data_IF_624466253045
#
_entry.id   IF_624466253045
#
_cell.length_a   1.000
_cell.length_b   1.000
_cell.length_c   1.000
_cell.angle_alpha   90.00
_cell.angle_beta   90.00
_cell.angle_gamma   90.00
#
_symmetry.space_group_name_H-M   'P 1'
#
loop_
_entity.id
_entity.type
_entity.pdbx_description
1 polymer ?
#
# COMPACT_ATOMS: atom_id res chain seq x y z
N UNK A 1 42.49 -17.00 -45.34
CA UNK A 1 42.66 -16.25 -44.30
C UNK A 1 40.72 -15.43 -44.33
N UNK A 2 40.33 -15.40 -45.49
CA UNK A 2 39.14 -14.51 -45.83
C UNK A 2 38.03 -15.72 -45.46
N UNK A 3 38.17 -16.87 -45.38
CA UNK A 3 37.18 -17.96 -45.42
C UNK A 3 36.93 -17.76 -43.18
N UNK A 4 37.80 -17.69 -42.72
CA UNK A 4 37.99 -18.02 -40.98
C UNK A 4 37.44 -16.95 -40.26
N UNK A 5 37.26 -15.72 -41.34
CA UNK A 5 36.94 -14.63 -40.59
C UNK A 5 35.05 -14.41 -40.71
N UNK A 6 34.98 -14.98 -41.84
CA UNK A 6 33.33 -15.13 -42.08
C UNK A 6 33.01 -16.18 -41.27
N UNK A 7 33.41 -17.39 -41.05
CA UNK A 7 32.85 -18.64 -39.95
C UNK A 7 33.11 -17.82 -38.55
N UNK A 8 33.47 -17.02 -38.21
CA UNK A 8 33.85 -16.73 -36.87
C UNK A 8 32.90 -15.14 -36.81
N UNK A 9 32.57 -14.77 -37.56
CA UNK A 9 31.10 -13.90 -37.49
C UNK A 9 29.89 -14.26 -37.45
N UNK A 10 29.44 -15.30 -38.37
CA UNK A 10 28.28 -15.93 -37.83
C UNK A 10 28.43 -17.01 -36.96
N UNK A 11 29.20 -17.19 -36.23
CA UNK A 11 29.71 -17.97 -34.99
C UNK A 11 28.90 -16.62 -33.65
N UNK A 12 29.30 -15.35 -33.84
CA UNK A 12 28.88 -14.54 -32.79
C UNK A 12 27.64 -13.81 -33.16
N UNK A 13 26.89 -14.35 -33.90
CA UNK A 13 25.15 -13.65 -34.72
C UNK A 13 24.60 -14.41 -34.29
N UNK A 14 25.21 -16.08 -34.09
CA UNK A 14 24.44 -16.92 -32.93
C UNK A 14 24.82 -17.32 -31.76
N UNK A 15 25.11 -16.27 -30.91
CA UNK A 15 25.27 -16.18 -29.66
C UNK A 15 24.02 -14.78 -29.11
N UNK A 16 23.61 -14.33 -29.99
CA UNK A 16 22.04 -13.63 -29.77
C UNK A 16 20.94 -14.45 -29.30
N UNK A 17 20.85 -15.21 -28.98
CA UNK A 17 19.97 -16.28 -28.29
C UNK A 17 19.18 -15.32 -27.47
N UNK A 18 17.77 -14.92 -28.10
CA UNK A 18 16.99 -13.92 -26.55
C UNK A 18 17.01 -14.97 -25.65
N UNK A 19 17.33 -14.32 -24.54
CA UNK A 19 17.32 -14.95 -23.38
C UNK A 19 15.92 -15.53 -23.02
N UNK A 20 15.82 -16.78 -22.63
CA UNK A 20 15.10 -17.73 -22.82
C UNK A 20 13.94 -17.45 -21.72
N UNK A 21 12.66 -17.23 -22.12
CA UNK A 21 11.76 -16.75 -20.84
C UNK A 21 11.63 -17.99 -20.37
N UNK A 22 11.42 -17.64 -18.76
CA UNK A 22 11.27 -18.73 -18.16
C UNK A 22 9.88 -19.19 -18.41
N UNK A 23 9.20 -20.05 -18.32
CA UNK A 23 8.06 -20.82 -18.08
C UNK A 23 8.05 -21.74 -16.61
N UNK A 24 6.42 -21.66 -16.41
CA UNK A 24 5.82 -22.31 -15.11
C UNK A 24 4.87 -22.87 -14.81
N UNK A 25 4.20 -23.90 -15.10
CA UNK A 25 2.55 -24.29 -15.43
C UNK A 25 2.10 -24.93 -13.91
N UNK A 26 1.34 -24.51 -12.96
CA UNK A 26 1.17 -24.96 -12.13
C UNK A 26 -0.43 -24.84 -11.71
N UNK A 27 -0.92 -25.25 -10.66
CA UNK A 27 -2.35 -25.29 -10.61
C UNK A 27 -3.11 -24.17 -10.24
N UNK A 28 -2.26 -23.19 -9.05
CA UNK A 28 -2.69 -22.14 -8.69
C UNK A 28 -1.34 -20.98 -9.12
N UNK A 29 -1.84 -20.18 -9.29
CA UNK A 29 -0.82 -19.14 -9.32
C UNK A 29 -1.53 -17.26 -8.38
N UNK A 30 -0.84 -17.37 -7.50
CA UNK A 30 -1.50 -16.44 -6.70
C UNK A 30 -0.42 -14.99 -6.93
N UNK A 31 -0.78 -13.62 -7.65
CA UNK A 31 -0.33 -12.73 -7.36
C UNK A 31 -0.16 -11.47 -5.93
N UNK A 32 0.64 -11.65 -5.66
CA UNK A 32 0.90 -10.32 -4.59
C UNK A 32 1.34 -11.73 -3.46
N UNK A 33 2.64 -11.40 -3.18
CA UNK A 33 2.72 -12.13 -1.47
C UNK A 33 2.61 -11.48 -0.52
N UNK A 34 1.88 -10.90 -0.22
CA UNK A 34 1.14 -10.45 1.15
C UNK A 34 0.71 -11.33 1.87
N UNK A 35 0.31 -10.53 2.98
CA UNK A 35 0.06 -11.60 4.12
C UNK A 35 -1.58 -13.14 3.85
N UNK A 36 -2.14 -12.40 2.89
CA UNK A 36 -3.62 -12.40 2.09
C UNK A 36 -3.18 -13.92 1.12
N UNK A 37 -2.07 -13.11 0.32
CA UNK A 37 -1.02 -14.02 -0.64
C UNK A 37 -0.46 -15.44 -0.12
N UNK A 38 0.03 -15.12 0.98
CA UNK A 38 0.85 -16.35 1.64
C UNK A 38 -0.12 -17.44 2.30
N UNK A 39 -1.04 -16.39 2.79
CA UNK A 39 -2.26 -17.56 3.43
C UNK A 39 -2.97 -18.38 2.09
N UNK A 40 -3.41 -17.88 1.39
CA UNK A 40 -3.80 -18.43 -0.07
C UNK A 40 -2.76 -19.37 -0.60
N UNK A 41 -1.45 -19.16 -0.79
CA UNK A 41 -0.61 -20.31 -1.15
C UNK A 41 -0.43 -21.19 -0.19
N UNK A 42 -0.42 -21.17 1.15
CA UNK A 42 -0.24 -22.15 1.72
C UNK A 42 -1.71 -23.59 2.11
N UNK A 43 -2.94 -22.10 1.85
CA UNK A 43 -4.24 -23.36 1.76
C UNK A 43 -4.27 -23.99 0.73
N UNK A 44 -4.00 -23.17 -0.39
CA UNK A 44 -4.42 -23.91 -2.15
C UNK A 44 -3.00 -25.39 -2.24
N UNK A 45 -2.10 -25.40 -1.58
CA UNK A 45 -0.49 -26.32 -1.46
C UNK A 45 -1.13 -27.36 -0.59
N UNK A 46 -1.74 -26.84 0.96
CA UNK A 46 -2.28 -27.98 1.74
C UNK A 46 -3.39 -28.83 1.27
N UNK A 47 -4.46 -28.33 0.61
CA UNK A 47 -5.09 -29.31 -0.74
C UNK A 47 -4.85 -30.04 -2.09
N UNK A 48 -3.26 -29.97 -1.81
CA UNK A 48 -2.67 -30.55 -3.18
C UNK A 48 -2.06 -30.26 -4.33
N UNK A 49 -2.58 -28.61 -4.40
CA UNK A 49 -2.19 -27.88 -5.48
C UNK A 49 -1.05 -27.92 -5.78
N UNK A 50 -0.44 -27.74 -6.77
CA UNK A 50 0.92 -27.10 -7.25
C UNK A 50 0.78 -25.57 -7.25
N UNK A 51 1.64 -24.74 -6.25
CA UNK A 51 1.35 -23.21 -6.20
C UNK A 51 2.40 -22.43 -6.17
N UNK A 52 2.49 -21.27 -7.16
CA UNK A 52 3.20 -20.38 -7.23
C UNK A 52 2.47 -19.33 -6.70
N UNK A 53 3.54 -18.45 -6.38
CA UNK A 53 3.70 -17.06 -5.71
C UNK A 53 4.15 -16.01 -6.48
N UNK A 54 3.58 -14.45 -6.89
CA UNK A 54 4.56 -13.64 -7.71
C UNK A 54 4.51 -12.83 -6.93
N UNK A 55 5.74 -12.05 -6.73
CA UNK A 55 5.82 -10.90 -5.42
C UNK A 55 6.87 -9.90 -6.56
N UNK A 56 5.87 -8.36 -6.63
CA UNK A 56 6.71 -7.22 -7.06
C UNK A 56 7.52 -7.09 -6.31
N UNK A 57 7.62 -7.05 -5.40
CA UNK A 57 8.52 -6.68 -4.40
C UNK A 57 9.78 -8.36 -4.37
N UNK A 58 10.76 -7.92 -3.19
CA UNK A 58 11.63 -8.89 -2.55
C UNK A 58 11.01 -9.55 -1.05
N UNK A 59 10.06 -8.84 -1.20
CA UNK A 59 9.37 -9.34 0.79
C UNK A 59 8.11 -9.98 0.92
N UNK A 60 7.90 -11.12 1.30
CA UNK A 60 6.90 -11.06 1.98
C UNK A 60 5.59 -10.88 3.09
N UNK A 61 4.72 -10.97 3.15
CA UNK A 61 3.61 -10.33 4.07
C UNK A 61 2.92 -8.92 3.97
N UNK A 62 3.21 -8.32 2.62
CA UNK A 62 3.46 -7.02 2.74
C UNK A 62 3.17 -6.29 3.81
N UNK A 63 2.07 -5.41 4.38
CA UNK A 63 2.21 -4.52 5.27
C UNK A 63 2.36 -5.14 6.32
N UNK A 64 1.83 -6.36 7.09
CA UNK A 64 2.30 -7.17 8.47
C UNK A 64 4.10 -6.66 8.18
N UNK A 65 4.35 -7.27 7.31
CA UNK A 65 6.14 -7.47 7.55
C UNK A 65 6.81 -6.03 6.92
N UNK A 66 5.56 -4.78 6.31
CA UNK A 66 6.72 -3.99 5.55
C UNK A 66 6.54 -2.70 6.31
N UNK A 67 5.69 -2.47 7.39
CA UNK A 67 5.43 -1.45 8.08
C UNK A 67 4.06 -1.40 9.17
N UNK A 68 3.22 -2.03 9.15
CA UNK A 68 2.18 -2.52 10.55
C UNK A 68 3.18 -3.02 11.28
N UNK A 69 3.52 -2.20 13.00
CA UNK A 69 4.37 -3.25 13.87
C UNK A 69 3.58 -3.29 15.02
N UNK A 70 2.41 -3.20 14.89
CA UNK A 70 1.46 -3.79 15.88
C UNK A 70 0.07 -4.25 15.57
N UNK A 71 -0.91 -5.11 15.86
CA UNK A 71 -2.07 -5.48 15.17
C UNK A 71 -3.46 -4.55 16.28
N UNK A 72 -4.41 -4.27 15.12
CA UNK A 72 -4.88 -3.60 15.69
C UNK A 72 -6.32 -5.03 15.63
N UNK A 73 -6.88 -5.04 16.75
CA UNK A 73 -7.79 -6.07 17.40
C UNK A 73 -9.32 -5.45 17.13
N UNK A 74 -10.00 -6.06 16.47
CA UNK A 74 -11.27 -5.99 17.17
C UNK A 74 -11.71 -7.18 18.27
N UNK A 75 -12.71 -8.26 18.06
CA UNK A 75 -13.04 -9.13 18.69
C UNK A 75 -11.74 -10.47 18.58
N UNK A 76 -10.82 -10.90 19.44
CA UNK A 76 -9.86 -11.50 19.14
C UNK A 76 -10.33 -13.35 18.56
N UNK A 77 -11.41 -13.81 19.20
CA UNK A 77 -12.06 -14.98 18.47
C UNK A 77 -12.22 -14.78 16.98
N UNK A 78 -11.76 -13.78 16.39
CA UNK A 78 -12.55 -13.77 14.38
C UNK A 78 -10.85 -14.06 14.24
N UNK A 79 -9.88 -14.13 14.92
CA UNK A 79 -8.36 -14.39 14.59
C UNK A 79 -8.27 -16.35 14.61
N UNK A 80 -8.31 -17.00 13.38
CA UNK A 80 -8.37 -18.50 13.76
C UNK A 80 -7.51 -18.83 12.47
N UNK A 81 -7.16 -20.04 12.63
CA UNK A 81 -7.07 -20.87 11.52
C UNK A 81 -5.28 -21.05 11.36
N UNK A 82 -4.96 -20.88 9.93
CA UNK A 82 -3.28 -20.69 9.59
C UNK A 82 -3.14 -19.55 10.25
N UNK A 83 -3.52 -18.02 9.90
CA UNK A 83 -3.81 -16.48 10.26
C UNK A 83 -3.51 -16.48 11.58
N UNK A 84 -4.25 -17.58 13.01
CA UNK A 84 -3.66 -17.65 13.82
C UNK A 84 -2.00 -17.73 14.32
N UNK A 85 -1.99 -19.37 13.59
CA UNK A 85 -0.47 -19.42 13.67
C UNK A 85 1.13 -18.51 13.20
N UNK A 86 0.87 -18.15 12.68
CA UNK A 86 1.84 -17.53 12.06
C UNK A 86 1.54 -15.87 12.59
N UNK A 87 0.19 -15.31 13.09
CA UNK A 87 0.39 -13.96 13.27
C UNK A 87 0.83 -14.11 15.14
N UNK A 88 -0.19 -14.69 15.95
CA UNK A 88 -0.45 -15.02 16.96
C UNK A 88 0.75 -15.79 17.74
N UNK A 89 1.03 -16.75 17.05
CA UNK A 89 1.65 -17.90 18.09
C UNK A 89 2.78 -17.26 18.86
N UNK A 90 3.02 -17.65 19.86
CA UNK A 90 4.30 -17.16 20.85
C UNK A 90 4.18 -16.00 21.21
N UNK A 91 2.95 -15.07 20.87
CA UNK A 91 3.24 -13.95 21.57
C UNK A 91 2.77 -13.58 22.87
N UNK A 92 3.21 -12.93 23.79
CA UNK A 92 2.95 -12.55 24.79
C UNK A 92 1.83 -11.92 25.24
N UNK A 93 0.97 -12.43 26.15
CA UNK A 93 -0.39 -11.55 25.82
C UNK A 93 -1.59 -12.22 24.90
N UNK A 94 -1.04 -13.24 24.30
CA UNK A 94 -1.93 -14.06 23.10
C UNK A 94 -3.74 -14.28 23.86
N UNK A 95 -3.69 -14.44 24.97
CA UNK A 95 -4.83 -14.82 25.42
C UNK A 95 -5.69 -13.86 25.99
N UNK A 96 -5.34 -12.28 26.14
CA UNK A 96 -5.38 -11.27 26.18
C UNK A 96 -6.00 -10.48 24.71
N UNK A 97 -5.71 -11.15 23.67
CA UNK A 97 -5.97 -10.65 22.44
C UNK A 97 -7.43 -11.64 22.50
N UNK A 98 -7.62 -12.95 22.38
CA UNK A 98 -8.78 -13.71 22.35
C UNK A 98 -10.04 -12.67 23.21
N UNK A 99 -9.44 -12.03 24.29
CA UNK A 99 -10.63 -10.60 24.75
C UNK A 99 -10.79 -9.95 24.10
N UNK A 100 -10.21 -9.57 22.88
CA UNK A 100 -10.48 -8.13 22.23
C UNK A 100 -9.48 -7.45 22.49
N UNK A 101 -7.90 -7.37 23.49
CA UNK A 101 -7.16 -6.26 23.26
C UNK A 101 -6.31 -6.67 22.39
N UNK A 102 -5.94 -5.43 21.58
CA UNK A 102 -4.94 -4.92 21.25
C UNK A 102 -3.83 -5.83 21.56
N UNK A 103 -2.64 -6.36 21.00
CA UNK A 103 -1.08 -6.64 21.65
C UNK A 103 -0.57 -6.02 20.52
N UNK A 104 0.74 -6.02 20.96
CA UNK A 104 2.06 -5.36 20.00
C UNK A 104 1.84 -6.72 19.06
N UNK A 105 2.45 -7.06 17.90
CA UNK A 105 3.31 -7.74 16.70
C UNK A 105 4.34 -7.69 17.81
N UNK A 106 5.00 -8.83 16.90
CA UNK A 106 6.57 -9.34 17.12
C UNK A 106 7.43 -8.53 16.45
N UNK A 107 6.93 -7.81 15.31
CA UNK A 107 7.87 -6.40 14.68
C UNK A 107 7.93 -6.77 13.35
N UNK A 108 7.94 -6.00 12.42
CA UNK A 108 7.86 -6.35 10.99
C UNK A 108 8.71 -7.35 10.26
N UNK A 109 9.87 -6.81 11.13
CA UNK A 109 11.25 -8.18 10.36
C UNK A 109 10.57 -9.83 10.79
N UNK A 110 10.43 -9.88 11.86
CA UNK A 110 10.33 -11.13 12.31
C UNK A 110 8.71 -11.85 11.66
N UNK A 111 7.77 -11.06 11.05
CA UNK A 111 7.07 -11.11 10.27
C UNK A 111 7.10 -11.58 9.23
N UNK A 112 8.05 -11.15 8.30
CA UNK A 112 8.82 -11.26 6.92
C UNK A 112 9.54 -12.70 7.29
N UNK A 113 9.96 -13.04 8.14
CA UNK A 113 10.70 -14.08 8.11
C UNK A 113 10.19 -15.21 8.38
N UNK A 114 8.53 -15.21 9.50
CA UNK A 114 7.57 -15.97 9.84
C UNK A 114 6.82 -16.37 8.27
N UNK A 115 6.66 -15.14 7.58
CA UNK A 115 5.89 -15.63 6.07
C UNK A 115 7.27 -16.22 5.15
N UNK A 116 8.27 -16.16 4.73
CA UNK A 116 8.95 -16.89 4.24
C UNK A 116 9.19 -18.06 4.56
N UNK A 117 10.04 -18.10 6.12
CA UNK A 117 9.85 -19.65 6.75
C UNK A 117 8.56 -20.83 6.48
N UNK A 118 7.51 -19.89 6.12
CA UNK A 118 6.30 -20.85 6.24
C UNK A 118 5.68 -21.27 4.69
N UNK A 119 6.35 -20.25 3.69
CA UNK A 119 6.43 -20.75 2.24
C UNK A 119 7.33 -21.49 1.88
N UNK A 120 8.48 -21.27 2.24
CA UNK A 120 9.92 -22.22 2.17
C UNK A 120 9.65 -23.77 2.53
N UNK A 121 9.03 -23.73 4.05
CA UNK A 121 9.17 -24.82 4.32
C UNK A 121 7.73 -26.09 3.88
N UNK A 122 6.98 -25.43 2.90
CA UNK A 122 6.09 -26.04 2.56
C UNK A 122 6.91 -26.21 0.65
N UNK A 123 7.34 -25.95 0.65
CA UNK A 123 8.15 -25.79 -0.83
C UNK A 123 7.47 -25.33 -2.01
N UNK A 124 6.92 -24.34 -1.77
CA UNK A 124 6.02 -23.36 -2.53
C UNK A 124 7.06 -22.18 -3.57
N UNK A 125 7.32 -22.11 -4.84
CA UNK A 125 7.88 -21.11 -5.22
C UNK A 125 7.69 -19.95 -5.15
N UNK A 126 8.81 -19.00 -5.00
CA UNK A 126 8.11 -17.62 -5.42
C UNK A 126 9.33 -17.02 -6.02
N UNK A 127 8.54 -15.79 -7.07
CA UNK A 127 9.39 -15.17 -8.15
C UNK A 127 9.03 -14.09 -7.87
N UNK A 128 10.23 -13.20 -7.08
CA UNK A 128 10.60 -11.91 -6.63
C UNK A 128 10.74 -10.96 -7.23
N UNK A 129 10.76 -9.91 -7.41
CA UNK A 129 10.89 -9.06 -8.38
C UNK A 129 10.35 -9.09 -9.82
N UNK A 130 9.17 -9.36 -9.70
CA UNK A 130 8.46 -9.67 -10.71
C UNK A 130 6.97 -8.74 -10.59
N UNK A 131 6.63 -8.03 -11.93
CA UNK A 131 5.46 -7.32 -11.57
C UNK A 131 4.76 -7.70 -12.66
N UNK A 132 3.38 -7.48 -12.87
CA UNK A 132 2.31 -8.21 -14.10
C UNK A 132 2.49 -7.40 -15.45
N UNK A 133 3.07 -7.99 -16.43
CA UNK A 133 3.40 -7.40 -17.50
C UNK A 133 2.06 -7.21 -18.55
N UNK A 134 1.84 -9.06 -19.02
CA UNK A 134 0.15 -9.08 -19.39
C UNK A 134 -0.28 -10.01 -18.82
N UNK A 135 -1.76 -10.39 -19.10
CA UNK A 135 -2.63 -11.24 -19.00
C UNK A 135 -3.50 -11.88 -20.09
N UNK A 136 -3.21 -13.19 -20.23
CA UNK A 136 -3.32 -13.99 -21.58
C UNK A 136 -4.98 -14.79 -21.29
N UNK A 137 -6.00 -14.05 -22.17
CA UNK A 137 -7.46 -14.77 -21.94
C UNK A 137 -7.23 -15.90 -23.16
N UNK A 138 -8.37 -16.81 -22.82
CA UNK A 138 -8.63 -17.50 -23.89
C UNK A 138 -8.94 -16.77 -25.38
N UNK A 139 -9.31 -15.54 -25.69
CA UNK A 139 -9.20 -14.73 -27.19
C UNK A 139 -8.11 -13.62 -26.97
N UNK A 140 -7.82 -13.56 -26.04
CA UNK A 140 -7.16 -12.58 -25.89
C UNK A 140 -6.41 -11.98 -25.05
N UNK A 141 -4.65 -11.26 -25.11
CA UNK A 141 -4.19 -10.30 -24.54
C UNK A 141 -4.34 -9.19 -24.17
N UNK A 142 -4.48 -8.94 -22.67
CA UNK A 142 -4.42 -7.39 -21.89
C UNK A 142 -3.05 -7.13 -21.56
N UNK A 143 -2.15 -5.54 -21.98
CA UNK A 143 -1.17 -5.35 -21.43
C UNK A 143 -1.28 -4.67 -20.33
N UNK A 144 -2.45 -3.23 -20.77
CA UNK A 144 -2.78 -2.85 -19.86
C UNK A 144 -4.14 -2.72 -19.10
N UNK A 145 -4.19 -2.10 -18.10
CA UNK A 145 -5.44 -2.34 -17.15
C UNK A 145 -6.80 -1.14 -17.97
N UNK A 146 -7.88 -2.00 -18.26
CA UNK A 146 -8.65 -1.16 -19.03
C UNK A 146 -9.41 -0.27 -17.90
N UNK A 147 -9.10 1.00 -18.25
CA UNK A 147 -10.23 1.99 -17.33
C UNK A 147 -11.59 1.83 -17.51
N UNK A 148 -12.21 0.76 -16.70
CA UNK A 148 -13.38 1.02 -16.57
C UNK A 148 -13.63 2.18 -15.57
N UNK A 149 -15.09 2.51 -15.94
CA UNK A 149 -15.83 3.88 -15.08
C UNK A 149 -16.23 2.73 -14.04
N UNK A 150 -16.73 3.38 -12.97
CA UNK A 150 -17.42 3.19 -11.37
C UNK A 150 -18.96 2.62 -12.31
N UNK A 151 -19.09 1.09 -12.88
CA UNK A 151 -20.12 0.27 -13.37
C UNK A 151 -21.57 0.62 -11.90
N UNK A 152 -22.18 1.18 -12.62
CA UNK A 152 -23.71 0.96 -12.02
C UNK A 152 -23.98 -0.76 -11.58
N UNK A 153 -24.42 -0.58 -10.18
CA UNK A 153 -24.67 -2.31 -9.36
C UNK A 153 -25.38 -3.21 -10.61
N UNK A 154 -26.46 -2.70 -11.40
CA UNK A 154 -27.59 -3.12 -11.92
C UNK A 154 -27.09 -3.55 -13.56
N UNK A 155 -25.51 -2.52 -13.56
CA UNK A 155 -24.96 -3.27 -14.96
C UNK A 155 -23.79 -4.44 -14.81
N UNK A 156 -23.81 -5.23 -14.05
CA UNK A 156 -22.67 -5.41 -13.13
C UNK A 156 -22.96 -7.24 -13.46
N UNK A 157 -23.89 -7.64 -14.45
CA UNK A 157 -23.70 -8.82 -15.31
C UNK A 157 -23.13 -9.45 -15.69
N UNK A 158 -21.74 -9.61 -15.14
CA UNK A 158 -20.90 -10.82 -15.74
C UNK A 158 -21.04 -11.61 -16.28
N UNK A 159 -21.86 -11.77 -17.50
CA UNK A 159 -21.60 -12.93 -17.60
C UNK A 159 -20.50 -13.34 -18.38
N UNK A 160 -19.48 -14.42 -17.56
CA UNK A 160 -18.23 -14.73 -18.00
C UNK A 160 -19.00 -15.73 -19.93
N UNK A 161 -18.15 -15.12 -20.55
CA UNK A 161 -18.39 -15.76 -21.96
C UNK A 161 -17.35 -16.96 -21.86
N UNK A 162 -17.65 -17.63 -22.07
CA UNK A 162 -16.96 -19.16 -22.54
C UNK A 162 -15.82 -18.43 -23.48
N UNK A 163 -14.24 -18.65 -22.87
CA UNK A 163 -13.07 -18.11 -23.49
C UNK A 163 -12.30 -16.74 -22.66
N UNK A 164 -13.11 -16.12 -21.68
CA UNK A 164 -12.45 -14.79 -20.83
C UNK A 164 -11.76 -14.93 -19.64
N UNK A 165 -11.46 -16.71 -19.08
CA UNK A 165 -10.80 -17.02 -18.49
C UNK A 165 -9.67 -17.18 -18.51
N UNK A 166 -8.46 -16.67 -17.50
CA UNK A 166 -7.14 -16.08 -17.49
C UNK A 166 -6.16 -17.55 -18.02
N UNK A 167 -5.72 -17.67 -18.80
CA UNK A 167 -4.66 -18.84 -19.17
C UNK A 167 -3.37 -18.93 -19.02
N UNK A 168 -2.76 -17.41 -18.66
CA UNK A 168 -1.77 -17.37 -18.54
C UNK A 168 -1.09 -15.58 -18.16
N UNK A 169 -0.04 -15.65 -17.62
CA UNK A 169 0.27 -14.05 -17.26
C UNK A 169 1.77 -13.99 -17.48
N UNK A 170 1.85 -13.10 -18.67
CA UNK A 170 3.90 -12.91 -18.32
C UNK A 170 3.95 -11.71 -17.25
N UNK A 171 5.18 -11.74 -17.26
CA UNK A 171 6.17 -10.91 -15.92
C UNK A 171 7.24 -10.24 -16.73
N UNK A 172 7.16 -8.40 -15.67
CA UNK A 172 8.43 -8.14 -15.88
C UNK A 172 9.34 -8.15 -15.10
N UNK A 173 10.27 -8.47 -15.13
CA UNK A 173 11.87 -8.17 -14.49
C UNK A 173 11.87 -6.46 -13.81
N UNK A 174 11.39 -5.95 -12.43
CA UNK A 174 11.42 -4.88 -12.11
C UNK A 174 11.60 -5.17 -10.40
N UNK A 175 13.14 -4.84 -10.23
CA UNK A 175 13.28 -5.05 -8.69
C UNK A 175 13.06 -3.52 -8.24
N UNK A 176 12.55 -3.36 -7.11
CA UNK A 176 12.95 -2.38 -6.22
C UNK A 176 13.66 -1.98 -5.73
N UNK A 177 13.61 0.03 -6.20
CA UNK A 177 15.45 0.44 -5.83
C UNK A 177 15.78 0.22 -4.11
N UNK A 178 17.22 0.98 -4.03
CA UNK A 178 17.58 0.97 -2.56
C UNK A 178 16.67 1.39 -1.57
N UNK A 179 15.57 1.93 -2.07
CA UNK A 179 15.09 2.40 -0.80
C UNK A 179 13.78 1.81 -1.02
N UNK A 180 13.65 1.00 -1.68
CA UNK A 180 12.47 -0.69 -1.60
C UNK A 180 11.11 0.23 -2.54
N UNK A 181 11.36 1.13 -3.10
CA UNK A 181 10.58 2.05 -3.90
C UNK A 181 10.33 1.11 -5.34
N UNK A 182 9.06 0.89 -6.18
CA UNK A 182 9.19 0.16 -7.17
C UNK A 182 9.54 1.29 -8.19
N UNK A 183 10.70 0.85 -9.24
CA UNK A 183 10.97 1.12 -10.44
C UNK A 183 10.25 1.71 -11.30
N UNK A 184 10.33 2.93 -12.37
CA UNK A 184 9.42 3.22 -13.28
C UNK A 184 9.45 1.80 -13.77
N UNK A 185 10.41 2.10 -14.50
CA UNK A 185 10.62 0.78 -15.98
C UNK A 185 11.28 -0.56 -15.70
N UNK A 186 10.74 -1.50 -16.41
CA UNK A 186 11.39 -3.26 -15.51
C UNK A 186 12.53 -3.04 -16.40
N UNK A 187 13.47 -3.63 -15.62
CA UNK A 187 15.31 -4.23 -16.46
C UNK A 187 14.90 -5.17 -17.44
N UNK A 188 13.89 -6.02 -17.37
CA UNK A 188 14.02 -6.98 -18.43
C UNK A 188 11.96 -7.36 -18.91
N UNK A 189 11.84 -6.58 -20.02
CA UNK A 189 10.59 -7.29 -20.16
C UNK A 189 10.17 -9.10 -20.31
N UNK A 190 8.53 -8.81 -20.40
CA UNK A 190 8.24 -10.74 -20.77
C UNK A 190 9.51 -11.64 -20.52
N UNK A 191 9.81 -11.47 -18.81
CA UNK A 191 11.14 -12.20 -17.94
C UNK A 191 10.80 -13.77 -17.62
N UNK A 192 9.28 -13.31 -17.19
CA UNK A 192 8.87 -14.86 -16.96
C UNK A 192 7.04 -14.93 -17.21
N UNK A 193 7.01 -16.27 -17.54
CA UNK A 193 5.52 -16.69 -18.06
C UNK A 193 5.06 -17.42 -16.94
N UNK A 194 3.49 -17.66 -16.31
CA UNK A 194 2.94 -18.42 -15.55
C UNK A 194 1.98 -18.94 -16.18
N UNK A 195 1.24 -20.11 -16.65
CA UNK A 195 0.40 -20.67 -16.96
C UNK A 195 -0.20 -21.63 -15.71
N UNK A 196 -1.56 -21.34 -15.20
CA UNK A 196 -2.41 -21.74 -14.42
C UNK A 196 -3.54 -22.33 -14.58
N UNK A 197 -4.03 -23.00 -13.59
CA UNK A 197 -5.66 -23.47 -13.39
C UNK A 197 -6.82 -22.08 -12.75
N UNK A 198 -5.92 -21.76 -11.98
CA UNK A 198 -6.74 -20.58 -11.09
C UNK A 198 -5.38 -19.53 -10.53
N UNK A 199 -5.87 -18.24 -10.94
CA UNK A 199 -5.81 -17.03 -10.46
C UNK A 199 -6.12 -16.02 -9.23
N UNK A 200 -5.39 -15.91 -8.56
CA UNK A 200 -5.87 -15.16 -7.33
C UNK A 200 -5.19 -13.93 -7.27
N UNK A 201 -5.88 -12.47 -7.20
CA UNK A 201 -4.87 -11.31 -7.32
C UNK A 201 -5.45 -11.72 -5.38
N UNK A 202 -4.10 -11.52 -4.31
CA UNK A 202 -4.30 -10.72 -3.34
C UNK A 202 -3.11 -8.99 -3.43
N UNK A 203 -2.97 -8.77 -4.52
CA UNK A 203 -2.22 -7.40 -4.00
C UNK A 203 -3.11 -6.10 -3.55
N UNK A 204 -2.17 -5.50 -3.16
CA UNK A 204 -3.32 -4.00 -2.68
C UNK A 204 -3.91 -3.45 -4.07
N UNK A 205 -2.97 -3.52 -5.20
CA UNK A 205 -3.22 -2.23 -6.17
C UNK A 205 -4.60 -3.51 -6.72
N UNK A 206 -4.75 -4.45 -6.75
CA UNK A 206 -6.20 -5.20 -7.71
C UNK A 206 -5.38 -4.84 -9.27
N UNK A 207 -4.30 -5.43 -9.61
CA UNK A 207 -3.54 -5.24 -11.16
C UNK A 207 -3.77 -6.60 -12.23
N UNK A 208 -3.94 -7.41 -11.60
CA UNK A 208 -4.47 -9.02 -12.29
C UNK A 208 -5.66 -9.18 -12.43
N UNK A 209 -6.73 -8.26 -11.36
CA UNK A 209 -8.44 -8.50 -11.61
C UNK A 209 -8.32 -6.96 -12.47
N UNK A 210 -7.60 -6.00 -12.50
CA UNK A 210 -8.00 -5.32 -13.50
C UNK A 210 -7.63 -5.38 -15.13
N UNK A 211 -6.72 -6.00 -15.00
CA UNK A 211 -6.12 -6.78 -16.09
C UNK A 211 -6.71 -7.99 -17.16
N UNK A 212 -7.55 -8.75 -16.24
CA UNK A 212 -8.58 -9.79 -16.45
C UNK A 212 -9.61 -9.56 -16.91
N UNK A 213 -10.43 -8.32 -17.34
CA UNK A 213 -11.50 -8.02 -17.68
C UNK A 213 -12.57 -8.20 -16.80
N UNK A 214 -12.60 -8.38 -15.62
CA UNK A 214 -13.20 -8.17 -14.39
C UNK A 214 -13.50 -6.80 -13.88
N UNK A 215 -14.96 -6.76 -13.86
CA UNK A 215 -15.47 -5.42 -13.50
C UNK A 215 -15.06 -4.94 -12.08
N UNK A 216 -14.86 -3.62 -12.11
CA UNK A 216 -14.04 -3.07 -10.65
C UNK A 216 -14.13 -1.74 -10.35
N UNK A 217 -14.54 -1.06 -9.06
CA UNK A 217 -14.74 0.52 -8.64
C UNK A 217 -13.36 0.65 -7.96
N UNK A 218 -12.89 2.22 -7.93
CA UNK A 218 -12.36 2.48 -7.41
C UNK A 218 -12.45 4.19 -6.92
N UNK A 219 -12.04 5.14 -5.82
CA UNK A 219 -12.56 5.97 -4.89
C UNK A 219 -14.00 5.73 -4.49
N UNK A 220 -14.50 6.08 -4.26
CA UNK A 220 -15.77 6.24 -2.93
C UNK A 220 -17.09 5.94 -3.91
N UNK A 221 -17.52 5.16 -3.63
CA UNK A 221 -18.87 4.87 -3.96
C UNK A 221 -20.15 5.46 -3.21
N UNK A 222 -21.01 6.43 -4.08
CA UNK A 222 -22.33 6.92 -3.22
C UNK A 222 -22.91 6.19 -2.02
N UNK A 223 -23.51 6.93 -1.28
CA UNK A 223 -24.61 6.05 -0.55
C UNK A 223 -25.74 5.40 -0.98
N UNK A 224 -25.73 5.66 -1.99
CA UNK A 224 -27.34 5.45 -2.82
C UNK A 224 -26.73 3.65 -3.41
N UNK A 225 -25.65 3.40 -3.71
CA UNK A 225 -24.46 2.20 -4.77
C UNK A 225 -24.89 1.08 -3.96
N UNK A 226 -24.69 0.90 -2.39
CA UNK A 226 -25.01 -0.31 -1.51
C UNK A 226 -25.74 -0.04 -0.43
N UNK A 227 -26.53 0.81 -0.38
CA UNK A 227 -27.52 1.38 0.69
C UNK A 227 -26.51 1.93 2.33
N UNK A 228 -25.52 2.32 1.98
CA UNK A 228 -24.45 2.72 2.93
C UNK A 228 -24.36 3.93 3.55
N UNK A 229 -24.96 4.19 4.90
CA UNK A 229 -25.08 5.60 5.38
C UNK A 229 -23.87 6.12 5.73
N UNK A 230 -22.78 5.35 5.79
CA UNK A 230 -21.66 5.91 5.55
C UNK A 230 -20.31 5.89 4.77
N UNK A 231 -20.89 5.88 3.76
CA UNK A 231 -20.13 5.88 2.38
C UNK A 231 -20.39 7.27 1.27
N UNK A 232 -19.27 7.30 0.26
CA UNK A 232 -19.31 8.56 -0.47
C UNK A 232 -18.45 9.77 -0.03
N UNK A 233 -18.67 10.86 0.00
CA UNK A 233 -17.95 12.30 0.51
C UNK A 233 -18.58 12.48 1.75
N UNK A 234 -17.25 12.72 2.41
CA UNK A 234 -17.76 13.30 4.26
C UNK A 234 -17.22 14.53 4.44
N UNK A 235 -17.96 15.16 5.15
CA UNK A 235 -17.54 16.62 5.71
C UNK A 235 -16.25 16.64 6.22
N UNK A 236 -15.74 17.79 5.55
CA UNK A 236 -14.11 18.33 6.17
C UNK A 236 -14.55 18.26 7.26
N UNK A 237 -13.49 17.35 8.09
CA UNK A 237 -13.37 17.25 9.59
C UNK A 237 -12.11 17.87 10.13
N UNK A 238 -11.36 19.02 9.34
CA UNK A 238 -10.33 19.53 9.74
C UNK A 238 -11.05 21.05 9.87
N UNK A 239 -11.05 21.76 10.78
CA UNK A 239 -11.22 23.35 11.31
C UNK A 239 -10.26 23.99 11.35
N UNK A 240 -9.68 24.42 10.96
CA UNK A 240 -8.32 25.59 10.68
C UNK A 240 -8.85 26.78 10.55
N UNK A 241 -8.62 27.76 11.09
CA UNK A 241 -9.18 29.12 10.95
C UNK A 241 -7.80 29.59 9.70
N UNK A 242 -6.58 28.70 8.99
CA UNK A 242 -5.41 29.03 8.38
C UNK A 242 -5.67 29.68 6.99
N UNK A 243 -5.63 30.42 7.08
CA UNK A 243 -5.73 31.60 5.41
C UNK A 243 -4.71 30.83 4.70
N UNK A 244 -5.50 30.02 3.36
CA UNK A 244 -4.99 29.51 2.45
C UNK A 244 -4.04 30.28 1.37
N UNK A 245 -4.17 31.28 1.67
CA UNK A 245 -3.60 32.35 0.12
C UNK A 245 -2.45 32.11 0.07
N UNK A 246 -1.79 32.76 -0.94
CA UNK A 246 -0.22 32.77 -0.90
C UNK A 246 -0.18 34.27 -0.14
N UNK A 247 -0.61 35.34 -0.36
CA UNK A 247 -1.22 37.12 0.60
C UNK A 247 -2.09 36.68 1.08
N UNK A 248 -1.97 36.63 2.35
CA UNK A 248 -3.16 36.38 3.65
C UNK A 248 -4.20 37.19 2.91
N UNK A 249 -5.72 36.74 2.52
CA UNK A 249 -6.94 36.99 2.65
C UNK A 249 -7.34 37.87 0.88
N UNK A 250 -6.38 37.46 0.38
CA UNK A 250 -6.10 37.53 -1.05
C UNK A 250 -6.58 36.08 -1.53
N UNK A 251 -7.31 35.98 -2.43
CA UNK A 251 -7.89 34.42 -3.18
C UNK A 251 -7.31 34.82 -4.34
N UNK A 252 -7.13 35.75 -4.98
CA UNK A 252 -6.62 36.04 -6.36
C UNK A 252 -4.84 35.83 -6.45
N UNK A 253 -4.44 35.83 -5.00
CA UNK A 253 -2.78 35.11 -5.08
C UNK A 253 -2.52 34.06 -5.04
N UNK A 254 -3.74 33.07 -5.03
CA UNK A 254 -3.48 31.84 -5.07
C UNK A 254 -3.28 31.05 -4.16
N UNK A 255 -3.09 29.75 -3.90
CA UNK A 255 -3.20 29.07 -2.61
C UNK A 255 -1.40 28.73 -2.03
N UNK A 256 -1.33 28.37 -1.03
CA UNK A 256 0.06 28.01 -0.91
C UNK A 256 -0.05 26.58 -0.69
N UNK A 257 1.38 25.97 -0.63
CA UNK A 257 1.66 24.44 -1.19
C UNK A 257 0.86 23.83 -0.33
N UNK A 258 0.66 22.76 -0.62
CA UNK A 258 -0.28 22.04 0.29
C UNK A 258 -1.52 21.94 0.54
N UNK A 259 -2.00 23.35 0.02
CA UNK A 259 -3.54 23.21 -0.36
C UNK A 259 -4.18 23.22 -1.20
N UNK A 260 -5.09 22.48 -0.99
CA UNK A 260 -6.05 22.25 -2.92
C UNK A 260 -7.23 23.03 -2.79
N UNK A 261 -7.52 23.67 -3.96
CA UNK A 261 -8.72 23.87 -4.37
C UNK A 261 -10.00 23.73 -4.88
N UNK A 262 -10.08 22.06 -3.77
CA UNK A 262 -10.65 21.04 -4.70
C UNK A 262 -12.39 21.19 -3.90
N UNK A 263 -13.34 21.37 -4.72
CA UNK A 263 -14.75 21.12 -3.94
C UNK A 263 -14.83 19.93 -3.92
N UNK A 264 -15.25 19.49 -2.82
CA UNK A 264 -15.79 18.01 -2.80
C UNK A 264 -17.56 18.41 -2.92
N UNK A 265 -17.86 17.23 -3.44
CA UNK A 265 -19.57 17.25 -3.81
C UNK A 265 -20.49 16.82 -3.05
N UNK A 266 -21.50 17.02 -3.10
CA UNK A 266 -22.68 16.68 -2.25
C UNK A 266 -22.30 15.40 -1.13
N UNK A 267 -22.90 15.77 0.53
CA UNK A 267 -21.71 14.52 1.58
C UNK A 267 -22.85 13.59 1.03
N UNK A 268 -22.00 12.30 0.25
CA UNK A 268 -22.85 11.26 0.20
C UNK A 268 -22.60 10.30 -1.35
N UNK A 269 -22.53 11.66 -1.70
CA UNK A 269 -22.02 11.81 -3.14
C UNK A 269 -20.83 10.53 -3.69
N UNK A 270 -20.73 9.99 -4.97
CA UNK A 270 -19.14 9.80 -5.38
C UNK A 270 -18.22 10.32 -5.66
N UNK A 271 -17.06 9.21 -5.61
CA UNK A 271 -16.14 10.57 -6.64
C UNK A 271 -15.04 9.56 -6.27
N UNK A 272 -13.40 9.92 -7.30
CA UNK A 272 -12.96 9.17 -7.57
C UNK A 272 -11.90 9.33 -6.61
N UNK A 273 -11.76 9.97 -5.50
CA UNK A 273 -10.84 10.33 -4.65
C UNK A 273 -10.42 8.57 -3.86
N UNK A 274 -9.22 9.21 -3.87
CA UNK A 274 -8.69 7.80 -2.88
C UNK A 274 -8.30 8.14 -1.29
N UNK A 275 -8.64 7.07 -0.72
CA UNK A 275 -8.23 7.48 0.71
C UNK A 275 -6.82 7.45 1.07
N UNK A 276 -6.14 8.80 1.73
CA UNK A 276 -4.74 9.08 1.75
C UNK A 276 -3.83 7.82 2.19
N UNK A 277 -2.89 7.98 1.40
CA UNK A 277 -1.54 6.46 1.89
C UNK A 277 -0.60 6.87 2.87
N UNK A 278 -0.27 6.35 3.16
CA UNK A 278 1.15 6.72 4.03
C UNK A 278 2.13 5.95 3.98
N UNK A 279 3.61 5.92 4.43
CA UNK A 279 4.27 5.07 4.87
C UNK A 279 4.01 4.80 6.22
N UNK A 280 4.34 3.64 7.42
CA UNK A 280 4.35 3.41 8.40
C UNK A 280 5.84 3.26 9.53
N UNK A 281 6.18 4.28 9.43
CA UNK A 281 7.93 4.13 9.78
C UNK A 281 8.11 3.67 11.35
N UNK A 282 9.27 2.86 11.35
CA UNK A 282 9.97 2.65 12.40
C UNK A 282 10.58 3.46 13.44
N UNK A 283 10.64 4.47 13.60
CA UNK A 283 11.49 5.12 14.50
C UNK A 283 12.21 5.26 15.50
N UNK A 284 13.83 5.58 15.77
CA UNK A 284 14.41 5.70 17.05
C UNK A 284 14.42 6.80 17.57
N UNK A 285 14.31 7.06 18.34
CA UNK A 285 14.28 8.71 19.45
C UNK A 285 15.77 8.54 20.03
N UNK A 286 16.63 7.53 20.03
CA UNK A 286 17.58 7.78 20.88
C UNK A 286 19.00 8.28 20.36
N UNK A 287 18.75 8.52 18.92
CA UNK A 287 19.97 9.81 17.88
C UNK A 287 20.76 8.05 17.44
N UNK A 288 20.80 7.13 17.85
CA UNK A 288 21.50 5.84 17.31
C UNK A 288 21.14 5.26 16.37
N UNK A 289 19.92 5.81 15.79
CA UNK A 289 19.35 4.58 14.58
C UNK A 289 19.97 5.14 12.99
N UNK A 290 19.23 4.56 12.09
CA UNK A 290 19.80 5.00 10.90
C UNK A 290 19.17 6.35 10.63
N UNK A 291 20.50 7.26 10.34
CA UNK A 291 20.01 8.77 9.80
C UNK A 291 18.86 9.07 9.14
N UNK A 292 17.48 9.83 8.71
CA UNK A 292 16.73 9.99 7.90
C UNK A 292 17.82 10.76 6.63
N UNK A 293 17.35 10.78 5.63
CA UNK A 293 18.16 11.34 4.63
C UNK A 293 17.92 12.77 4.53
N UNK A 294 18.96 13.79 4.25
CA UNK A 294 18.64 15.03 4.23
C UNK A 294 17.71 15.17 2.64
N UNK A 295 17.10 15.85 2.40
CA UNK A 295 16.64 15.98 1.06
C UNK A 295 17.15 16.72 0.33
N UNK A 296 17.11 16.45 -1.23
CA UNK A 296 18.20 16.90 -2.38
C UNK A 296 17.51 18.25 -2.29
N UNK A 297 16.25 18.65 -2.20
CA UNK A 297 15.80 19.90 -2.77
C UNK A 297 14.43 20.18 -2.01
N UNK A 298 15.51 20.96 -1.12
CA UNK A 298 14.74 21.53 0.23
C UNK A 298 13.83 23.04 -0.02
N UNK A 299 13.15 23.38 -0.67
CA UNK A 299 12.10 24.46 -0.46
C UNK A 299 11.47 24.74 0.70
N UNK A 300 11.91 26.07 1.65
CA UNK A 300 11.46 26.48 2.72
C UNK A 300 10.14 26.71 2.89
N UNK A 301 9.53 27.49 1.19
CA UNK A 301 8.13 27.80 0.75
C UNK A 301 7.23 26.98 1.33
N UNK A 302 8.01 25.43 0.82
CA UNK A 302 6.70 24.49 0.29
C UNK A 302 6.11 24.39 2.01
N UNK A 303 6.74 24.74 3.32
CA UNK A 303 6.19 24.65 4.73
C UNK A 303 5.42 25.95 4.81
N UNK A 304 4.50 27.05 4.18
CA UNK A 304 4.28 27.98 4.88
C UNK A 304 3.22 27.28 5.28
N UNK A 305 2.29 26.01 4.83
CA UNK A 305 0.95 25.78 5.67
C UNK A 305 1.02 25.50 6.81
N UNK A 306 2.52 24.91 7.53
CA UNK A 306 2.73 24.20 8.52
C UNK A 306 3.15 25.66 9.39
N UNK A 307 4.34 26.91 8.75
CA UNK A 307 4.71 27.74 9.63
C UNK A 307 3.18 28.67 10.39
N UNK A 308 2.20 28.90 9.62
CA UNK A 308 0.83 29.42 9.69
C UNK A 308 0.39 28.41 10.76
N UNK A 309 0.23 27.29 10.31
CA UNK A 309 -0.16 26.43 11.58
C UNK A 309 0.33 26.56 12.69
N UNK A 310 1.68 26.13 12.80
CA UNK A 310 2.37 27.08 13.88
C UNK A 310 2.18 27.88 14.66
N UNK A 311 2.09 29.06 14.01
CA UNK A 311 1.52 30.28 14.28
C UNK A 311 0.31 30.37 15.09
N UNK A 312 -0.42 29.82 14.36
CA UNK A 312 -2.03 29.69 15.13
C UNK A 312 -1.75 28.82 16.53
N UNK A 313 -0.65 28.05 17.05
CA UNK A 313 -0.45 27.15 17.90
C UNK A 313 -0.88 25.79 18.13
N UNK A 314 -0.99 25.29 16.49
CA UNK A 314 -1.10 23.71 16.02
C UNK A 314 -0.02 23.32 16.20
N UNK A 315 -0.23 22.52 17.25
CA UNK A 315 1.54 21.08 17.06
C UNK A 315 1.29 20.22 15.68
N UNK A 316 2.02 20.64 14.98
CA UNK A 316 1.91 19.99 13.66
C UNK A 316 2.52 18.34 13.90
N UNK A 317 3.03 18.39 14.79
CA UNK A 317 3.86 16.97 15.21
C UNK A 317 3.01 16.10 15.88
N UNK A 318 2.30 16.89 17.18
CA UNK A 318 1.56 16.01 18.56
C UNK A 318 -0.09 16.30 17.89
N UNK A 319 -0.85 15.63 18.13
CA UNK A 319 -2.31 15.62 17.86
C UNK A 319 -2.99 16.71 19.02
N UNK A 320 -1.84 17.06 19.82
CA UNK A 320 -2.13 17.74 21.39
C UNK A 320 -3.61 19.01 21.53
N UNK A 321 -3.28 19.60 19.95
CA UNK A 321 -3.98 20.89 20.39
C UNK A 321 -5.23 20.58 18.81
N UNK A 322 -5.14 19.57 17.96
CA UNK A 322 -5.58 19.46 16.61
C UNK A 322 -7.51 19.25 17.04
N UNK A 323 -7.99 20.17 16.73
CA UNK A 323 -9.65 19.46 16.97
C UNK A 323 -10.03 19.03 15.87
N UNK A 324 -11.00 18.30 15.35
CA UNK A 324 -11.89 17.85 14.73
C UNK A 324 -13.32 18.19 14.61
N UNK A 325 -14.28 18.36 13.62
CA UNK A 325 -15.88 18.48 13.67
C UNK A 325 -15.84 17.21 14.64
N UNK A 326 -15.38 16.23 15.19
CA UNK A 326 -15.66 15.37 15.99
C UNK A 326 -15.04 15.46 17.60
N UNK A 327 -14.72 16.66 17.71
CA UNK A 327 -14.33 16.75 19.12
C UNK A 327 -12.60 16.81 19.15
N UNK A 328 -12.24 16.35 20.86
CA UNK A 328 -10.78 16.23 20.60
C UNK A 328 -10.24 15.07 20.30
N UNK A 329 -9.19 15.03 19.38
CA UNK A 329 -8.17 14.09 19.76
C UNK A 329 -7.37 13.77 20.64
N UNK A 330 -7.69 12.82 21.35
CA UNK A 330 -7.16 12.19 22.89
C UNK A 330 -5.78 12.23 22.52
N UNK A 331 -5.14 13.15 23.77
CA UNK A 331 -3.88 13.37 23.95
C UNK A 331 -3.48 11.79 23.96
N UNK A 332 -2.76 11.50 22.84
CA UNK A 332 -1.56 10.76 22.84
C UNK A 332 -0.05 11.07 23.57
N UNK A 333 -0.07 10.60 25.06
CA UNK A 333 1.17 10.94 25.63
C UNK A 333 2.65 10.63 25.31
N UNK A 334 2.16 9.87 24.06
CA UNK A 334 3.13 9.85 23.33
C UNK A 334 3.83 11.17 21.61
N UNK A 335 4.81 11.43 22.10
CA UNK A 335 5.10 12.14 20.72
C UNK A 335 5.20 11.23 19.49
N UNK A 336 4.61 12.18 18.11
CA UNK A 336 4.74 11.80 16.95
C UNK A 336 6.11 10.49 16.32
N UNK A 337 7.08 10.73 17.29
CA UNK A 337 8.26 9.56 16.98
C UNK A 337 8.48 8.86 17.94
N UNK A 338 7.80 8.62 18.79
CA UNK A 338 8.26 7.70 19.94
C UNK A 338 7.81 6.70 19.47
N UNK A 339 8.64 5.30 19.24
CA UNK A 339 8.89 3.94 19.21
C UNK A 339 7.76 3.21 18.75
N UNK A 340 7.98 3.24 17.08
CA UNK A 340 7.11 2.64 16.50
C UNK A 340 5.67 3.84 15.83
N UNK A 341 5.76 4.82 16.13
CA UNK A 341 4.56 5.65 16.02
C UNK A 341 4.14 5.84 14.82
N UNK A 342 2.87 5.62 14.22
CA UNK A 342 2.44 5.57 13.11
C UNK A 342 2.03 7.20 13.06
N UNK A 343 2.88 8.15 12.08
CA UNK A 343 1.99 9.88 11.72
C UNK A 343 0.85 9.61 10.47
N UNK A 344 -0.31 8.97 10.66
CA UNK A 344 -0.99 9.15 10.05
C UNK A 344 -2.27 10.03 10.61
N UNK A 345 -1.74 10.47 12.27
CA UNK A 345 -2.85 11.68 12.25
C UNK A 345 -2.95 12.59 13.10
N UNK A 346 -1.60 13.70 12.16
CA UNK A 346 -1.00 14.64 12.30
C UNK A 346 -1.00 15.64 11.07
N UNK A 347 -0.54 16.92 11.01
CA UNK A 347 -0.67 18.06 9.73
C UNK A 347 0.64 17.46 8.95
N UNK A 348 1.96 17.30 10.02
CA UNK A 348 2.95 16.67 9.34
C UNK A 348 3.04 15.03 9.19
N UNK A 349 1.90 14.42 9.28
CA UNK A 349 1.67 13.21 9.21
C UNK A 349 2.07 12.46 7.41
N UNK A 350 2.51 11.20 7.53
CA UNK A 350 2.96 10.81 6.23
C UNK A 350 2.06 10.10 5.28
N UNK A 351 0.36 10.99 5.47
CA UNK A 351 -0.81 11.32 4.93
C UNK A 351 -0.85 12.50 4.23
N UNK A 352 -0.50 13.06 2.95
CA UNK A 352 -0.89 13.66 2.18
C UNK A 352 -1.81 13.41 1.54
N UNK A 353 -3.01 14.13 2.06
CA UNK A 353 -4.35 13.98 1.25
C UNK A 353 -3.92 14.48 -0.36
N UNK A 354 -4.93 13.90 -1.89
CA UNK A 354 -4.76 14.23 -3.11
C UNK A 354 -3.56 13.87 -3.84
N UNK A 355 -2.27 13.57 -2.71
CA UNK A 355 -1.42 13.57 -3.28
C UNK A 355 -1.14 11.66 -4.22
N UNK A 356 -1.97 11.18 -4.02
CA UNK A 356 -2.17 9.56 -4.59
C UNK A 356 -3.62 8.88 -4.72
N UNK A 357 -4.26 9.82 -5.22
CA UNK A 357 -5.51 9.78 -6.29
C UNK A 357 -5.95 9.30 -7.49
N UNK A 358 -4.31 9.40 -8.38
CA UNK A 358 -4.15 8.91 -9.78
C UNK A 358 -2.89 6.81 -8.97
N UNK A 359 -2.95 6.72 -7.88
CA UNK A 359 -2.20 5.84 -7.61
C UNK A 359 -3.00 4.50 -8.47
N UNK A 360 -4.39 3.92 -8.35
CA UNK A 360 -5.19 2.83 -8.30
C UNK A 360 -5.03 2.53 -9.47
N UNK A 361 -4.99 3.50 -10.23
CA UNK A 361 -5.30 3.53 -11.83
C UNK A 361 -4.34 3.75 -12.62
N UNK A 362 -2.91 4.26 -11.71
CA UNK A 362 -1.51 4.34 -11.95
C UNK A 362 -0.82 3.43 -12.98
N UNK A 363 0.18 3.60 -13.81
CA UNK A 363 0.61 2.62 -14.25
C UNK A 363 2.14 2.77 -13.06
N UNK A 364 3.31 2.23 -13.84
CA UNK A 364 4.57 2.35 -12.35
C UNK A 364 5.27 3.36 -12.73
N UNK A 365 5.26 4.04 -13.64
CA UNK A 365 5.98 5.47 -13.44
C UNK A 365 5.05 6.36 -11.97
N UNK A 366 3.66 6.12 -12.27
CA UNK A 366 2.99 7.23 -11.54
C UNK A 366 3.30 6.79 -10.04
N UNK A 367 3.13 5.41 -10.04
CA UNK A 367 3.06 4.82 -8.56
C UNK A 367 4.70 5.20 -8.07
N UNK A 368 5.10 4.34 -8.63
CA UNK A 368 7.20 4.65 -8.30
C UNK A 368 7.00 6.37 -7.67
N UNK A 369 6.63 7.61 -8.42
CA UNK A 369 6.38 9.30 -8.02
C UNK A 369 6.05 9.22 -7.09
N UNK A 370 4.97 8.77 -6.91
CA UNK A 370 3.77 9.01 -5.53
C UNK A 370 4.77 8.52 -4.11
N UNK A 371 5.30 6.82 -4.40
CA UNK A 371 6.11 6.14 -3.39
C UNK A 371 6.79 7.61 -2.84
N UNK A 372 8.07 7.76 -4.07
CA UNK A 372 9.22 8.83 -3.89
C UNK A 372 9.20 9.64 -2.62
N UNK A 373 7.81 10.24 -3.63
CA UNK A 373 7.67 11.90 -2.70
C UNK A 373 6.85 11.58 -1.28
N UNK A 374 6.60 10.61 -0.51
CA UNK A 374 6.51 10.45 0.74
C UNK A 374 7.33 9.91 0.99
N UNK A 375 8.46 9.38 0.53
CA UNK A 375 9.48 9.04 1.28
C UNK A 375 10.60 10.98 1.19
N UNK A 376 10.16 12.00 0.25
CA UNK A 376 10.63 13.19 -0.06
C UNK A 376 10.44 13.70 1.23
N UNK A 377 8.79 13.75 1.13
CA UNK A 377 8.25 14.40 2.10
C UNK A 377 8.59 14.32 3.76
N UNK A 378 8.82 13.30 3.94
CA UNK A 378 9.23 12.89 5.38
C UNK A 378 10.40 13.32 5.52
N UNK A 379 11.50 13.37 4.19
CA UNK A 379 12.59 13.94 4.66
C UNK A 379 12.70 15.84 4.87
N UNK A 380 11.96 16.28 3.81
CA UNK A 380 11.81 17.70 3.88
C UNK A 380 10.85 18.07 5.45
N UNK A 381 10.33 16.78 5.91
CA UNK A 381 9.53 17.99 7.18
C UNK A 381 10.01 17.35 8.30
N UNK A 382 10.96 16.42 8.60
CA UNK A 382 11.91 16.40 9.67
C UNK A 382 13.19 17.43 8.99
N UNK A 383 13.70 17.75 8.14
CA UNK A 383 14.56 18.80 7.91
C UNK A 383 13.89 20.16 8.17
N UNK A 384 12.31 20.31 7.78
CA UNK A 384 12.24 21.34 8.58
C UNK A 384 11.95 21.63 10.04
N UNK A 385 11.46 20.81 10.54
CA UNK A 385 11.16 20.95 11.73
C UNK A 385 12.97 21.09 12.69
N UNK A 386 14.00 20.99 11.78
CA UNK A 386 15.18 20.32 12.37
C UNK A 386 15.59 22.28 12.55
N UNK A 387 15.53 22.81 11.09
CA UNK A 387 15.74 23.93 11.17
C UNK A 387 14.86 25.30 10.88
N UNK A 388 13.47 25.20 10.54
CA UNK A 388 12.93 26.23 10.48
C UNK A 388 12.93 27.37 11.95
N UNK A 389 12.77 28.99 11.55
CA UNK A 389 12.92 29.73 12.56
C UNK A 389 11.70 29.43 13.57
N UNK A 390 10.43 29.12 12.64
CA UNK A 390 9.03 28.85 13.59
C UNK A 390 8.83 27.77 14.02
N UNK A 391 9.73 26.83 13.78
CA UNK A 391 9.41 25.66 14.66
C UNK A 391 10.31 25.56 16.50
N UNK A 392 9.37 25.89 17.18
CA UNK A 392 9.52 25.46 18.90
C UNK A 392 10.96 24.56 19.17
N UNK A 393 11.88 25.14 20.05
CA UNK A 393 12.97 24.14 20.52
C UNK A 393 12.41 22.69 20.50
N UNK A 394 11.12 22.69 21.15
CA UNK A 394 10.97 20.80 21.51
C UNK A 394 10.91 20.42 20.15
N UNK A 395 10.31 20.91 19.29
CA UNK A 395 9.93 20.47 17.89
C UNK A 395 11.58 20.23 17.79
N UNK A 396 12.44 20.89 17.56
CA UNK A 396 13.80 20.97 16.95
C UNK A 396 14.95 19.76 17.57
N UNK A 397 14.43 20.04 19.31
CA UNK A 397 15.15 18.69 19.58
C UNK A 397 14.50 17.38 19.54
N UNK A 398 13.15 16.81 19.12
CA UNK A 398 12.67 15.65 18.62
C UNK A 398 13.21 15.80 17.48
N UNK A 399 13.46 15.95 16.78
CA UNK A 399 13.58 16.23 14.89
C UNK A 399 14.85 15.28 14.93
N UNK A 400 15.83 16.55 15.87
CA UNK A 400 17.07 16.19 15.62
C UNK A 400 17.69 14.93 16.51
N UNK A 401 16.97 13.81 17.03
CA UNK A 401 16.74 12.69 17.68
C UNK A 401 16.39 11.38 16.71
N UNK A 402 15.45 11.85 15.92
CA UNK A 402 14.44 11.03 15.18
C UNK A 402 15.39 10.52 14.42
N UNK A 403 15.29 9.21 14.12
CA UNK A 403 16.06 8.03 13.26
C UNK A 403 15.56 7.53 12.65
N UNK A 404 15.51 6.33 12.43
CA UNK A 404 14.90 5.04 11.56
C UNK A 404 15.54 4.20 12.35
N UNK A 405 14.60 2.86 13.24
CA UNK A 405 15.34 1.76 14.10
C UNK A 405 16.28 0.70 12.86
N UNK A 406 17.28 0.75 13.66
CA UNK A 406 18.72 -0.28 13.08
C UNK A 406 17.25 -1.46 13.38
N UNK A 407 17.61 -2.54 12.76
CA UNK A 407 17.52 -3.69 12.71
C UNK A 407 16.26 -4.44 11.98
N UNK A 408 15.70 -3.38 11.30
CA UNK A 408 14.10 -3.72 10.85
C UNK A 408 14.03 -3.49 9.68
N UNK A 409 14.62 -2.24 8.79
CA UNK A 409 14.97 -2.28 7.62
C UNK A 409 15.92 -1.94 7.05
N UNK A 410 16.73 -2.14 7.75
CA UNK A 410 18.44 -1.93 6.97
C UNK A 410 18.92 -2.36 5.48
N UNK A 411 18.25 -3.05 5.05
CA UNK A 411 18.32 -3.28 3.30
C UNK A 411 17.98 -2.14 2.29
N UNK A 412 16.51 -1.51 3.17
CA UNK A 412 16.39 -0.10 2.42
C UNK A 412 16.92 0.96 3.24
N UNK A 413 17.62 0.89 3.73
CA UNK A 413 18.32 2.40 4.10
C UNK A 413 17.47 2.96 5.64
N UNK A 414 16.39 1.90 6.22
CA UNK A 414 15.44 2.11 7.20
C UNK A 414 13.89 2.47 6.13
N UNK A 415 13.84 2.54 5.09
CA UNK A 415 12.51 3.28 4.98
C UNK A 415 11.50 1.34 4.66
N UNK A 416 10.08 1.94 4.98
CA UNK A 416 9.34 0.16 5.30
C UNK A 416 9.56 -0.27 3.73
N UNK A 417 9.07 -1.29 3.96
CA UNK A 417 8.94 -2.11 2.29
C UNK A 417 8.22 -2.27 1.69
N UNK A 418 6.89 -1.81 2.06
CA UNK A 418 5.66 -1.58 1.83
C UNK A 418 5.20 -0.09 1.88
N UNK A 419 4.47 0.16 1.00
CA UNK A 419 3.25 1.22 1.18
C UNK A 419 2.17 1.37 1.24
N UNK A 420 1.20 2.17 2.45
CA UNK A 420 -0.15 1.83 2.57
C UNK A 420 -1.16 1.89 1.83
N UNK A 421 -1.23 1.34 0.81
CA UNK A 421 -2.11 1.20 0.13
C UNK A 421 -3.45 0.83 1.07
N UNK A 422 -4.67 1.85 1.10
CA UNK A 422 -5.52 1.35 2.09
C UNK A 422 -6.72 1.01 0.85
N UNK A 423 -6.95 1.73 0.29
CA UNK A 423 -8.05 1.34 -0.78
C UNK A 423 -7.53 1.48 -2.46
N UNK A 424 -7.85 0.63 -2.89
CA UNK A 424 -7.42 0.52 -4.17
C UNK A 424 -8.88 0.00 -5.18
N UNK A 425 -8.32 -0.87 -5.86
CA UNK A 425 -9.53 -1.08 -7.06
C UNK A 425 -10.11 -2.41 -6.08
N UNK A 426 -11.62 -2.49 -6.07
CA UNK A 426 -12.15 -3.48 -5.68
C UNK A 426 -13.53 -3.80 -6.82
N UNK A 427 -13.23 -5.26 -6.45
CA UNK A 427 -14.01 -6.20 -7.65
C UNK A 427 -15.74 -6.06 -7.50
N UNK A 428 -16.20 -6.15 -8.51
CA UNK A 428 -17.58 -5.88 -8.57
C UNK A 428 -18.20 -7.48 -8.44
N UNK A 429 -18.56 -8.10 -7.88
CA UNK A 429 -19.11 -9.70 -7.94
C UNK A 429 -20.63 -9.76 -7.05
N UNK A 430 -20.93 -11.05 -7.74
CA UNK A 430 -22.49 -11.25 -6.97
C UNK A 430 -23.01 -11.17 -6.00
N UNK A 431 -21.69 -10.87 -4.61
CA UNK A 431 -21.43 -10.31 -3.42
C UNK A 431 -20.71 -9.41 -3.02
N UNK A 432 -20.68 -7.97 -2.97
CA UNK A 432 -19.91 -7.05 -2.09
C UNK A 432 -20.04 -7.12 -0.90
N UNK A 433 -19.33 -7.22 0.25
CA UNK A 433 -19.20 -7.19 1.42
C UNK A 433 -19.38 -5.19 1.84
N UNK A 434 -20.25 -4.70 2.70
CA UNK A 434 -21.37 -3.70 2.59
C UNK A 434 -20.98 -3.08 4.27
N UNK A 435 -21.40 -1.96 4.73
CA UNK A 435 -21.64 -1.66 6.01
C UNK A 435 -22.53 -2.52 6.82
N UNK A 436 -23.60 -2.82 6.32
CA UNK A 436 -24.65 -3.92 7.16
C UNK A 436 -24.00 -5.36 7.42
N UNK A 437 -22.89 -5.87 6.46
CA UNK A 437 -22.57 -7.07 6.98
C UNK A 437 -21.75 -6.80 8.13
N UNK A 438 -20.41 -5.73 8.30
CA UNK A 438 -20.12 -5.37 9.65
C UNK A 438 -20.53 -4.67 10.62
N UNK A 439 -21.63 -3.92 10.48
CA UNK A 439 -22.90 -4.10 11.21
C UNK A 439 -23.14 -5.50 11.87
N UNK A 440 -23.35 -6.71 11.18
CA UNK A 440 -24.22 -7.84 11.84
C UNK A 440 -25.50 -8.04 11.27
N UNK A 441 -26.04 -6.77 10.04
CA UNK A 441 -27.12 -6.78 9.81
C UNK A 441 -27.64 -7.96 8.90
N UNK A 442 -26.23 -8.26 8.29
CA UNK A 442 -26.96 -9.25 7.16
C UNK A 442 -26.17 -11.01 7.30
N UNK A 443 -26.56 -11.98 6.53
CA UNK A 443 -25.93 -12.93 7.02
C UNK A 443 -25.50 -13.23 5.79
N UNK A 444 -23.95 -12.94 5.20
CA UNK A 444 -23.27 -13.34 3.96
C UNK A 444 -23.56 -14.97 3.30
N UNK A 445 -23.89 -15.06 2.42
CA UNK A 445 -23.82 -16.58 2.18
C UNK A 445 -22.46 -17.21 2.14
N UNK A 446 -22.22 -18.16 2.48
CA UNK A 446 -21.10 -18.53 2.14
C UNK A 446 -19.40 -18.02 2.65
N UNK A 447 -19.62 -17.88 4.07
CA UNK A 447 -19.07 -17.04 4.68
C UNK A 447 -17.18 -18.14 4.77
N UNK A 448 -16.17 -17.12 4.24
CA UNK A 448 -14.82 -17.94 4.23
C UNK A 448 -14.41 -17.42 5.39
N UNK A 449 -14.56 -15.95 5.96
CA UNK A 449 -13.48 -15.53 6.84
C UNK A 449 -14.49 -14.53 8.00
N UNK A 450 -13.71 -14.33 9.12
CA UNK A 450 -14.46 -14.13 9.78
C UNK A 450 -13.51 -12.15 10.01
N UNK A 451 -13.84 -11.10 10.14
CA UNK A 451 -13.27 -10.15 10.57
C UNK A 451 -13.99 -9.62 11.95
N UNK A 452 -13.16 -8.57 12.37
CA UNK A 452 -13.74 -7.77 13.47
C UNK A 452 -13.33 -6.20 13.79
N UNK A 453 -13.16 -5.01 13.85
CA UNK A 453 -12.47 -4.02 14.11
C UNK A 453 -13.05 -3.16 15.10
N UNK A 454 -12.57 -2.51 16.33
CA UNK A 454 -13.27 -2.13 17.35
C UNK A 454 -13.85 -0.53 17.02
#
# INVERSE_FOLDING_TARGET
FALTIVFSILLVWQNCLAAEVSHHEVDVCVYGGTASGVMAALAAEKEGADVIIVEPSRWLGGMTGGGINHLDWGKGNTVGGSTYKILMEGLKGQERAHQGHAIRGIGNKAYRERFKKAVEGRGITVIYNHRLGKVHLGGATIDSPTRQRPVALHEATAENKEGDSIRSITLDFAPVDETGCPIPEPKKRNAVTVSAKVFIDCSYEGDLLAMSGVNYNWGRESREHYNESLAGVRPNLWVHDIDPYVEPGKPESGLIPFVQDRKLGPEGSADSLSMGYCYRYEFDMSGKGIPIPKPANYDPAEFELYRRALRDGVDIFSNRKMRTTLGKITDTKRGPFVGGAQLNRNLMASTVYGCNDDYPNGDWTTRSRIWKFHQEFLSKSIHFAKTDPSAPESMKRHAMRTSFRKGVFDETGGWPNQFYVRQARRMVSSYVVTQKDLEGKTDPPHTVALAAYG
#
